data_IF_336580560790
#
_entry.id   IF_336580560790
#
_cell.length_a   1.000
_cell.length_b   1.000
_cell.length_c   1.000
_cell.angle_alpha   90.00
_cell.angle_beta   90.00
_cell.angle_gamma   90.00
#
_symmetry.space_group_name_H-M   'P 1'
#
loop_
_entity.id
_entity.type
_entity.pdbx_description
1 polymer ?
#
# COMPACT_ATOMS: atom_id res chain seq x y z
N UNK A 1 13.26 3.55 -0.47
CA UNK A 1 11.59 3.95 -0.85
C UNK A 1 11.89 4.42 -2.11
N UNK A 2 10.55 4.09 -3.12
CA UNK A 2 10.53 4.44 -4.41
C UNK A 2 9.18 5.25 -4.85
N UNK A 3 9.17 6.61 -5.23
CA UNK A 3 8.20 7.43 -6.03
C UNK A 3 8.10 6.64 -7.34
N UNK A 4 6.69 5.20 -7.40
CA UNK A 4 6.96 4.95 -8.71
C UNK A 4 6.59 5.65 -9.83
N UNK A 5 6.64 5.94 -10.86
CA UNK A 5 6.75 6.64 -11.74
C UNK A 5 4.98 5.98 -12.01
N UNK A 6 4.46 6.41 -12.83
CA UNK A 6 3.37 5.96 -13.47
C UNK A 6 3.88 4.89 -15.12
N UNK A 7 3.29 4.39 -15.14
CA UNK A 7 3.36 3.17 -16.39
C UNK A 7 4.21 1.93 -16.14
N UNK A 8 5.12 1.84 -14.86
CA UNK A 8 5.42 0.82 -14.37
C UNK A 8 4.45 0.07 -13.36
N UNK A 9 4.49 -1.16 -13.73
CA UNK A 9 4.15 -1.96 -12.41
C UNK A 9 4.34 -1.90 -10.99
N UNK A 10 4.28 -2.54 -10.36
CA UNK A 10 4.90 -2.63 -9.12
C UNK A 10 6.03 -3.83 -9.24
N UNK A 11 6.01 -4.65 -9.88
CA UNK A 11 7.03 -5.53 -10.59
C UNK A 11 8.16 -5.09 -11.37
N UNK A 12 7.66 -4.24 -12.24
CA UNK A 12 8.70 -3.63 -13.26
C UNK A 12 10.11 -2.63 -11.93
N UNK A 13 9.34 -1.96 -10.89
CA UNK A 13 10.20 -1.76 -10.35
C UNK A 13 11.11 -2.11 -8.95
N UNK A 14 10.38 -3.62 -8.73
CA UNK A 14 11.03 -5.00 -7.98
C UNK A 14 12.42 -5.44 -9.15
N UNK A 15 12.05 -5.55 -10.50
CA UNK A 15 12.54 -6.00 -11.57
C UNK A 15 13.67 -5.01 -11.78
N UNK A 16 13.84 -3.59 -11.97
CA UNK A 16 14.58 -2.38 -11.66
C UNK A 16 15.37 -2.40 -10.83
N UNK A 17 15.08 -2.69 -9.36
CA UNK A 17 16.20 -3.11 -8.04
C UNK A 17 16.66 -3.65 -8.56
N UNK A 18 16.10 -5.12 -8.90
CA UNK A 18 17.09 -6.55 -8.76
C UNK A 18 18.45 -6.24 -9.82
N UNK A 19 18.41 -5.29 -11.05
CA UNK A 19 19.74 -5.22 -11.53
C UNK A 19 20.41 -3.87 -11.40
N UNK A 20 19.41 -2.79 -10.09
CA UNK A 20 20.46 -1.77 -9.58
C UNK A 20 21.31 -2.45 -8.70
N UNK A 21 20.53 -3.46 -7.85
CA UNK A 21 21.23 -3.50 -6.49
C UNK A 21 22.12 -5.39 -6.99
N UNK A 22 21.60 -5.73 -7.62
CA UNK A 22 22.13 -7.35 -7.72
C UNK A 22 21.55 -8.47 -6.80
N UNK A 23 20.65 -7.51 -5.97
CA UNK A 23 19.93 -9.03 -5.02
C UNK A 23 18.47 -9.38 -5.50
N UNK A 24 18.74 -10.69 -5.40
CA UNK A 24 17.50 -11.33 -6.12
C UNK A 24 16.19 -11.60 -5.27
N UNK A 25 16.07 -11.73 -4.25
CA UNK A 25 14.98 -11.19 -2.78
C UNK A 25 14.78 -10.05 -2.82
N UNK A 26 13.77 -9.60 -3.74
CA UNK A 26 12.72 -8.26 -3.31
C UNK A 26 11.78 -8.09 -3.20
N UNK A 27 10.79 -7.81 -1.96
CA UNK A 27 9.46 -7.53 -2.01
C UNK A 27 8.81 -6.36 -1.59
N UNK A 28 7.52 -6.24 -1.54
CA UNK A 28 7.55 -4.39 -1.30
C UNK A 28 5.91 -4.60 -0.46
N UNK A 29 5.65 -3.71 -0.23
CA UNK A 29 4.39 -3.50 0.98
C UNK A 29 3.09 -2.96 0.54
N UNK A 30 2.94 -3.60 -0.62
CA UNK A 30 1.48 -2.99 -1.17
C UNK A 30 1.47 -2.36 -3.06
N UNK A 31 0.43 -3.60 -3.88
CA UNK A 31 0.62 -3.48 -5.03
C UNK A 31 0.19 -1.77 -5.54
N UNK A 32 0.68 -1.02 -6.19
CA UNK A 32 0.35 -0.10 -6.72
C UNK A 32 0.08 -0.65 -8.77
N UNK A 33 -1.14 0.26 -8.82
CA UNK A 33 -1.19 -0.34 -10.61
C UNK A 33 -0.62 0.41 -11.76
N UNK A 34 -0.62 0.07 -12.32
CA UNK A 34 0.48 0.77 -13.57
C UNK A 34 0.24 2.48 -14.15
N UNK A 35 -0.96 2.71 -14.22
CA UNK A 35 -1.37 4.00 -13.96
C UNK A 35 -0.90 4.90 -12.80
N UNK A 36 -0.56 4.45 -11.17
CA UNK A 36 -0.82 4.86 -10.03
C UNK A 36 0.68 5.20 -10.13
N UNK A 37 1.07 6.68 -9.25
CA UNK A 37 2.00 6.68 -8.80
C UNK A 37 2.37 6.84 -7.24
N UNK A 38 3.84 7.03 -6.75
CA UNK A 38 3.61 7.71 -5.67
C UNK A 38 4.58 6.44 -4.88
N UNK A 39 4.43 6.62 -3.52
CA UNK A 39 5.42 5.74 -2.65
C UNK A 39 5.21 3.96 -2.73
N UNK A 40 6.16 3.44 -2.96
CA UNK A 40 5.81 1.88 -3.01
C UNK A 40 7.77 1.97 -1.74
N UNK A 41 7.24 0.81 -1.01
CA UNK A 41 8.24 0.32 -0.02
C UNK A 41 8.68 -0.65 -0.45
N UNK A 42 9.97 -0.83 -0.88
CA UNK A 42 10.78 -2.05 -1.44
C UNK A 42 11.68 -2.35 -0.38
N UNK A 43 11.77 -4.03 0.27
CA UNK A 43 12.57 -4.49 1.55
C UNK A 43 13.67 -5.24 0.35
N UNK A 44 15.08 -5.14 0.69
CA UNK A 44 15.89 -6.25 -0.07
C UNK A 44 16.23 -7.33 0.91
N UNK A 45 16.32 -8.68 0.06
CA UNK A 45 17.07 -9.58 1.08
C UNK A 45 16.18 -9.92 1.98
N UNK A 46 16.74 -10.47 3.20
CA UNK A 46 15.97 -11.12 4.47
C UNK A 46 14.88 -10.01 4.76
N UNK A 47 15.07 -8.95 4.90
CA UNK A 47 14.20 -7.93 5.69
C UNK A 47 13.00 -7.61 4.51
N UNK A 48 12.80 -8.47 3.35
CA UNK A 48 11.45 -8.75 2.68
C UNK A 48 10.30 -9.58 4.14
N UNK A 49 10.70 -10.08 5.14
CA UNK A 49 10.05 -10.94 6.04
C UNK A 49 8.96 -9.87 7.00
N UNK A 50 9.67 -8.36 6.78
CA UNK A 50 9.32 -7.12 7.73
C UNK A 50 7.83 -6.69 6.69
N UNK A 51 8.24 -6.63 5.79
CA UNK A 51 7.03 -6.36 4.91
C UNK A 51 5.63 -6.61 4.77
N UNK A 52 4.89 -7.76 5.55
CA UNK A 52 3.36 -7.74 6.18
C UNK A 52 3.18 -7.09 7.52
N UNK A 53 4.20 -6.36 8.03
CA UNK A 53 3.84 -5.50 8.82
C UNK A 53 3.89 -4.13 8.64
N UNK A 54 3.82 -3.45 7.15
CA UNK A 54 3.79 -2.31 6.45
C UNK A 54 2.09 -2.60 6.12
N UNK A 55 2.11 -3.63 5.35
CA UNK A 55 1.36 -4.07 4.52
C UNK A 55 -0.18 -4.06 5.17
N UNK A 56 -0.16 -3.77 7.09
CA UNK A 56 -1.34 -3.91 7.14
C UNK A 56 -1.77 -2.34 7.31
N UNK A 57 -0.70 -1.11 7.15
CA UNK A 57 -1.13 0.05 7.86
C UNK A 57 -1.79 0.76 6.62
N UNK A 58 -2.88 1.82 7.24
CA UNK A 58 -3.41 3.01 6.69
C UNK A 58 -2.42 3.33 5.48
N UNK A 59 -3.54 3.48 4.53
CA UNK A 59 -2.83 4.35 2.96
C UNK A 59 -3.45 6.02 2.95
N UNK A 60 -2.67 6.63 2.26
CA UNK A 60 -3.00 8.17 1.92
C UNK A 60 -2.73 7.94 0.63
N UNK A 61 -3.91 8.34 -0.05
CA UNK A 61 -4.13 8.71 -1.31
C UNK A 61 -4.62 10.15 -1.83
N UNK A 62 -3.83 10.74 -3.13
CA UNK A 62 -4.83 11.51 -3.68
C UNK A 62 -5.07 10.85 -5.73
N UNK A 63 -6.70 11.25 -5.77
CA UNK A 63 -6.68 10.60 -6.72
C UNK A 63 -7.54 12.04 -7.52
N UNK A 64 -7.92 11.74 -8.39
CA UNK A 64 -8.73 12.46 -9.85
C UNK A 64 -10.06 11.32 -10.48
N UNK A 65 -10.90 11.65 -10.22
CA UNK A 65 -12.44 10.72 -10.67
C UNK A 65 -12.69 11.48 -11.92
N UNK A 66 -12.76 11.12 -13.03
CA UNK A 66 -13.66 11.50 -14.03
C UNK A 66 -14.88 10.84 -14.40
N UNK A 67 -15.92 11.85 -14.38
CA UNK A 67 -16.72 11.21 -13.91
C UNK A 67 -17.96 11.45 -15.51
N UNK A 68 -19.29 10.48 -15.50
CA UNK A 68 -19.71 10.58 -17.39
C UNK A 68 -19.55 8.91 -17.56
N UNK A 69 -18.42 8.67 -17.92
CA UNK A 69 -17.43 7.73 -18.42
C UNK A 69 -17.50 6.08 -17.32
N UNK A 70 -17.20 4.88 -17.54
CA UNK A 70 -16.94 4.27 -16.98
C UNK A 70 -16.50 2.85 -17.55
N UNK A 71 -15.17 2.64 -17.14
CA UNK A 71 -13.91 1.50 -17.56
C UNK A 71 -14.24 0.62 -17.12
N UNK A 72 -13.87 -0.24 -17.95
CA UNK A 72 -13.84 -1.74 -17.38
C UNK A 72 -13.22 -1.99 -16.24
N UNK A 73 -11.89 -1.64 -16.07
CA UNK A 73 -10.82 -1.99 -15.12
C UNK A 73 -10.84 -0.89 -14.29
N UNK A 74 -11.78 0.27 -14.26
CA UNK A 74 -12.13 1.72 -13.15
C UNK A 74 -10.68 2.50 -13.23
N UNK A 75 -10.20 2.53 -14.56
CA UNK A 75 -9.02 2.91 -14.78
C UNK A 75 -8.59 3.28 -16.05
N UNK A 76 -7.48 4.45 -16.59
CA UNK A 76 -7.84 4.42 -18.09
C UNK A 76 -7.58 3.52 -18.59
N UNK A 77 -6.56 2.38 -18.46
CA UNK A 77 -6.29 1.15 -19.16
C UNK A 77 -7.23 0.19 -19.30
N UNK A 78 -8.47 0.46 -19.12
CA UNK A 78 -9.92 -0.22 -19.70
C UNK A 78 -10.38 0.19 -20.80
N UNK A 79 -11.55 -0.31 -21.66
CA UNK A 79 -11.90 -0.34 -22.52
C UNK A 79 -13.55 0.55 -21.70
N UNK A 80 -13.93 1.55 -22.48
CA UNK A 80 -15.55 2.27 -22.09
C UNK A 80 -16.38 1.28 -22.53
N UNK A 81 -16.99 0.94 -21.22
CA UNK A 81 -18.30 0.15 -20.62
C UNK A 81 -19.52 0.69 -20.91
N UNK A 82 -19.68 2.41 -20.34
CA UNK A 82 -20.75 2.67 -20.12
C UNK A 82 -19.94 4.72 -20.20
N UNK A 83 -21.29 4.97 -20.98
CA UNK A 83 -21.13 6.74 -20.51
C UNK A 83 -22.78 7.12 -20.50
N UNK A 84 -22.35 8.53 -19.52
CA UNK A 84 -23.66 9.19 -19.03
C UNK A 84 -23.78 10.07 -19.06
N UNK A 85 -24.71 10.79 -19.67
CA UNK A 85 -24.76 12.16 -19.67
C UNK A 85 -24.95 13.52 -18.45
N UNK A 86 -25.27 12.72 -17.36
CA UNK A 86 -25.74 13.04 -16.08
C UNK A 86 -24.49 13.28 -15.22
N UNK A 87 -24.02 14.42 -15.34
CA UNK A 87 -22.75 15.18 -14.49
C UNK A 87 -23.37 16.02 -13.72
N UNK A 88 -23.18 16.20 -12.18
CA UNK A 88 -23.82 17.10 -11.72
C UNK A 88 -23.17 18.34 -11.81
N UNK A 89 -23.56 19.36 -11.36
CA UNK A 89 -22.88 20.98 -11.68
C UNK A 89 -22.39 21.24 -10.43
N UNK A 90 -22.80 20.81 -9.49
CA UNK A 90 -22.01 20.90 -7.97
C UNK A 90 -21.85 19.62 -7.21
N UNK A 91 -20.99 19.50 -6.41
CA UNK A 91 -20.82 18.38 -5.50
C UNK A 91 -20.87 19.06 -4.31
N UNK A 92 -21.92 18.38 -3.23
CA UNK A 92 -21.62 18.83 -1.47
C UNK A 92 -20.64 17.80 -0.95
N UNK A 93 -19.79 18.20 -0.26
CA UNK A 93 -18.85 17.83 -0.53
C UNK A 93 -18.99 17.33 1.78
N UNK A 94 -19.68 17.63 1.94
CA UNK A 94 -20.13 17.09 3.41
C UNK A 94 -21.08 16.04 3.41
N UNK A 95 -21.95 16.15 2.50
CA UNK A 95 -22.40 14.92 2.33
C UNK A 95 -21.85 13.82 2.09
N UNK A 96 -21.18 13.63 1.12
CA UNK A 96 -20.02 13.15 0.24
C UNK A 96 -18.94 12.58 1.22
N UNK A 97 -18.61 13.48 1.97
CA UNK A 97 -17.66 12.80 3.14
C UNK A 97 -18.27 11.96 3.77
N UNK A 98 -19.51 12.41 4.65
CA UNK A 98 -20.25 11.48 5.89
C UNK A 98 -20.67 10.07 5.14
N UNK A 99 -21.17 10.22 3.73
CA UNK A 99 -21.45 9.10 3.06
C UNK A 99 -20.23 7.65 2.93
N UNK A 100 -18.62 8.79 2.53
CA UNK A 100 -17.75 7.94 2.79
C UNK A 100 -16.88 7.36 3.90
N UNK A 101 -16.73 8.45 4.91
CA UNK A 101 -16.96 7.74 6.45
C UNK A 101 -18.06 6.36 6.89
N UNK A 102 -18.65 6.28 6.59
CA UNK A 102 -19.57 4.96 6.51
C UNK A 102 -19.11 3.83 6.01
N UNK A 103 -18.61 3.55 4.87
CA UNK A 103 -18.39 2.86 4.49
C UNK A 103 -17.71 1.63 5.54
N UNK A 104 -18.41 0.40 4.90
CA UNK A 104 -17.51 -0.88 5.88
C UNK A 104 -17.11 -1.84 4.68
N UNK A 105 -17.58 -2.07 3.45
CA UNK A 105 -17.36 -2.90 2.45
C UNK A 105 -17.01 -2.07 1.20
N UNK A 106 -16.61 -2.85 0.01
CA UNK A 106 -16.99 -2.18 -0.89
C UNK A 106 -16.00 -3.54 -1.81
N UNK A 107 -16.80 -3.71 -3.14
CA UNK A 107 -16.41 -4.58 -3.93
C UNK A 107 -15.13 -4.42 -4.78
N UNK A 108 -14.30 -5.66 -4.52
CA UNK A 108 -13.07 -5.12 -5.54
C UNK A 108 -13.59 -5.20 -6.83
N UNK A 109 -12.04 -4.13 -7.78
CA UNK A 109 -12.54 -3.84 -9.07
C UNK A 109 -12.48 -5.99 -9.96
N UNK A 110 -12.46 -6.00 -10.61
CA UNK A 110 -12.49 -7.09 -11.36
C UNK A 110 -10.85 -7.44 -11.93
N UNK A 111 -10.47 -6.42 -12.32
CA UNK A 111 -8.95 -6.16 -12.70
C UNK A 111 -7.70 -6.03 -11.59
N UNK A 112 -8.24 -7.16 -10.33
CA UNK A 112 -7.36 -7.24 -9.28
C UNK A 112 -6.34 -8.52 -9.07
N UNK A 113 -5.62 -8.43 -8.52
CA UNK A 113 -4.86 -9.74 -8.00
C UNK A 113 -5.64 -10.79 -7.05
N UNK A 114 -6.46 -10.61 -7.11
CA UNK A 114 -7.66 -11.84 -6.06
C UNK A 114 -7.68 -13.07 -6.65
N UNK A 115 -7.64 -13.97 -5.91
CA UNK A 115 -7.59 -15.11 -6.26
C UNK A 115 -8.78 -15.20 -5.86
N UNK A 116 -9.57 -16.19 -7.30
CA UNK A 116 -10.63 -16.68 -7.41
C UNK A 116 -10.85 -17.92 -7.83
N UNK A 117 -11.13 -18.91 -7.24
CA UNK A 117 -10.56 -20.89 -7.55
C UNK A 117 -8.95 -20.79 -7.80
N UNK A 118 -8.15 -20.17 -6.85
CA UNK A 118 -7.13 -20.28 -7.40
C UNK A 118 -6.28 -19.38 -8.44
N UNK A 119 -6.89 -18.91 -8.92
CA UNK A 119 -6.68 -18.06 -10.42
C UNK A 119 -6.97 -16.08 -10.26
N UNK A 120 -6.12 -15.45 -10.50
CA UNK A 120 -6.27 -13.67 -10.12
C UNK A 120 -7.42 -13.33 -10.84
N UNK A 121 -8.11 -12.63 -10.41
CA UNK A 121 -9.00 -12.09 -10.96
C UNK A 121 -9.37 -11.20 -12.72
N UNK A 122 -8.08 -10.63 -12.60
CA UNK A 122 -7.56 -10.17 -13.53
C UNK A 122 -7.20 -11.10 -14.50
N UNK A 123 -7.17 -12.44 -14.73
CA UNK A 123 -7.10 -13.34 -15.34
C UNK A 123 -8.82 -13.79 -16.00
N UNK A 124 -9.57 -13.49 -15.34
CA UNK A 124 -11.13 -13.89 -15.55
C UNK A 124 -11.59 -12.61 -16.74
N UNK A 125 -11.02 -11.35 -16.30
CA UNK A 125 -11.43 -9.99 -16.87
C UNK A 125 -10.92 -10.00 -18.22
N UNK A 126 -9.46 -10.49 -18.72
CA UNK A 126 -8.64 -10.29 -19.62
C UNK A 126 -9.49 -11.66 -20.98
N UNK A 127 -9.98 -12.41 -20.29
CA UNK A 127 -10.55 -13.65 -20.90
C UNK A 127 -12.37 -12.89 -21.09
N UNK A 128 -12.76 -11.94 -20.77
CA UNK A 128 -14.22 -11.31 -21.04
C UNK A 128 -15.23 -12.54 -20.17
N UNK A 129 -14.66 -12.83 -18.88
CA UNK A 129 -15.51 -13.61 -18.37
C UNK A 129 -16.25 -12.97 -17.16
N UNK A 130 -17.71 -12.40 -16.74
CA UNK A 130 -17.88 -12.23 -16.12
C UNK A 130 -18.33 -12.69 -14.29
N UNK A 131 -17.45 -11.73 -13.92
CA UNK A 131 -17.56 -12.90 -12.18
C UNK A 131 -17.58 -11.82 -11.42
N UNK A 132 -18.39 -11.89 -10.40
CA UNK A 132 -18.80 -10.93 -9.55
C UNK A 132 -18.29 -11.20 -8.39
N UNK A 133 -17.47 -10.56 -7.86
CA UNK A 133 -16.55 -10.38 -6.98
C UNK A 133 -17.24 -10.17 -5.28
N UNK A 134 -17.24 -10.52 -4.30
CA UNK A 134 -17.91 -10.38 -3.17
C UNK A 134 -17.19 -8.94 -2.42
N UNK A 135 -18.19 -8.56 -1.94
CA UNK A 135 -17.51 -6.93 -1.18
C UNK A 135 -16.52 -7.39 -0.12
N UNK A 136 -15.33 -6.82 0.00
CA UNK A 136 -14.38 -7.03 1.04
C UNK A 136 -14.50 -5.61 2.35
N UNK A 137 -13.78 -6.19 3.51
CA UNK A 137 -13.57 -4.94 4.61
C UNK A 137 -13.23 -3.52 3.73
N UNK A 138 -13.51 -2.34 3.70
CA UNK A 138 -12.83 -1.66 3.53
C UNK A 138 -13.34 -0.53 4.27
N UNK A 139 -12.51 0.96 4.85
CA UNK A 139 -12.62 1.83 5.15
C UNK A 139 -12.20 2.70 5.12
N UNK A 140 -12.86 3.73 4.78
CA UNK A 140 -12.50 5.79 5.14
C UNK A 140 -12.94 5.82 6.02
N UNK A 141 -10.91 6.10 6.32
CA UNK A 141 -10.61 6.59 7.32
C UNK A 141 -10.90 8.48 7.70
N UNK A 142 -10.25 8.88 6.33
CA UNK A 142 -10.39 10.31 5.98
C UNK A 142 -10.56 10.81 5.10
N UNK A 143 -11.55 11.74 4.43
CA UNK A 143 -11.67 12.60 2.81
C UNK A 143 -11.89 13.50 2.86
N UNK A 144 -11.30 14.43 1.52
CA UNK A 144 -11.13 15.76 1.61
C UNK A 144 -11.67 15.69 -0.10
N UNK A 145 -12.19 16.51 -0.40
CA UNK A 145 -12.72 16.95 -1.35
C UNK A 145 -11.89 18.37 -1.92
N UNK A 146 -10.67 18.14 -2.73
CA UNK A 146 -9.72 19.17 -3.19
C UNK A 146 -10.46 20.19 -3.96
N UNK A 147 -10.97 19.58 -5.09
CA UNK A 147 -11.77 20.10 -6.31
C UNK A 147 -12.51 19.60 -6.85
N UNK A 148 -13.74 20.63 -7.22
CA UNK A 148 -14.40 19.87 -8.60
C UNK A 148 -14.71 20.50 -9.64
N UNK A 149 -14.31 20.55 -10.79
CA UNK A 149 -14.44 20.92 -12.21
C UNK A 149 -15.39 19.87 -13.18
N UNK A 150 -16.22 20.26 -13.29
CA UNK A 150 -17.11 19.13 -14.29
C UNK A 150 -16.27 18.73 -15.62
N UNK A 151 -16.39 17.48 -16.03
CA UNK A 151 -16.48 16.25 -15.38
C UNK A 151 -15.50 16.00 -14.20
N UNK A 152 -14.25 16.42 -13.65
CA UNK A 152 -13.47 15.99 -12.70
C UNK A 152 -13.57 16.30 -11.33
N UNK A 153 -13.29 15.61 -10.57
CA UNK A 153 -13.29 15.79 -8.90
C UNK A 153 -11.90 15.02 -8.86
N UNK A 154 -11.52 16.08 -7.76
CA UNK A 154 -10.11 15.54 -7.13
C UNK A 154 -10.51 15.37 -6.15
N UNK A 155 -9.86 14.39 -5.40
CA UNK A 155 -9.86 14.44 -3.31
C UNK A 155 -8.75 13.61 -3.54
N UNK A 156 -8.69 13.62 -1.95
CA UNK A 156 -7.79 12.88 -0.99
C UNK A 156 -8.37 12.43 -0.31
N UNK A 157 -8.05 11.19 0.11
CA UNK A 157 -8.42 10.14 1.39
C UNK A 157 -7.00 8.83 1.94
N UNK A 158 -7.88 8.97 3.13
CA UNK A 158 -6.82 7.69 3.90
C UNK A 158 -7.93 6.37 4.29
N UNK A 159 -7.42 5.31 4.02
CA UNK A 159 -7.97 4.15 3.90
C UNK A 159 -7.36 3.07 4.35
N UNK A 160 -8.60 2.08 4.86
CA UNK A 160 -7.58 0.91 5.61
C UNK A 160 -7.11 0.13 4.48
N UNK A 161 -6.12 -1.06 4.92
CA UNK A 161 -5.42 -2.42 4.17
C UNK A 161 -6.41 -2.50 3.38
N UNK A 162 -6.16 -2.81 1.97
CA UNK A 162 -6.69 -3.47 0.90
C UNK A 162 -8.17 -2.80 0.22
N UNK A 163 -8.43 -1.70 0.53
CA UNK A 163 -9.14 -1.02 0.22
C UNK A 163 -8.72 -0.51 -1.12
N UNK A 164 -9.57 -0.79 -2.97
CA UNK A 164 -9.33 -0.18 -3.78
C UNK A 164 -9.96 1.10 -4.08
N UNK A 165 -9.07 2.17 -4.44
CA UNK A 165 -9.26 3.71 -4.65
C UNK A 165 -9.85 3.37 -6.04
N UNK A 166 -9.82 2.61 -7.49
CA UNK A 166 -10.97 2.84 -8.36
C UNK A 166 -12.18 2.35 -7.68
N UNK A 167 -11.96 1.39 -7.09
CA UNK A 167 -13.70 1.05 -6.37
C UNK A 167 -14.35 2.15 -5.66
N UNK A 168 -13.58 2.98 -4.98
CA UNK A 168 -14.39 4.31 -4.36
C UNK A 168 -14.52 5.03 -4.98
N UNK A 169 -13.40 5.02 -6.21
CA UNK A 169 -14.03 6.23 -7.13
C UNK A 169 -15.48 6.10 -8.34
N UNK A 170 -15.62 4.39 -8.32
CA UNK A 170 -16.81 4.20 -8.79
C UNK A 170 -17.64 4.25 -8.00
N UNK A 171 -17.93 4.56 -6.55
CA UNK A 171 -18.97 4.08 -5.56
C UNK A 171 -19.41 6.24 -5.42
N UNK A 172 -17.74 6.53 -5.53
CA UNK A 172 -18.17 8.14 -5.40
C UNK A 172 -19.07 8.68 -6.78
N UNK A 173 -18.94 8.09 -7.89
CA UNK A 173 -19.90 8.03 -9.04
C UNK A 173 -21.34 7.79 -8.76
N UNK A 174 -21.23 6.49 -8.84
CA UNK A 174 -22.76 5.92 -8.31
C UNK A 174 -23.64 7.29 -7.52
N UNK A 175 -22.83 7.33 -6.21
CA UNK A 175 -23.38 8.34 -5.42
C UNK A 175 -23.80 9.49 -5.52
N UNK A 176 -23.44 10.07 -6.93
CA UNK A 176 -23.55 11.17 -6.93
C UNK A 176 -24.51 11.31 -8.34
N UNK A 177 -25.05 9.93 -8.61
CA UNK A 177 -25.95 9.79 -9.67
C UNK A 177 -25.48 9.68 -11.35
N UNK A 178 -24.26 9.43 -11.45
CA UNK A 178 -23.69 9.04 -12.65
C UNK A 178 -22.64 8.10 -12.72
N UNK A 179 -22.06 7.88 -13.49
CA UNK A 179 -20.50 6.72 -13.70
C UNK A 179 -19.19 7.03 -13.12
N UNK A 180 -18.40 6.95 -13.46
CA UNK A 180 -17.34 7.32 -12.97
C UNK A 180 -15.71 6.45 -13.08
N UNK A 181 -14.40 7.02 -13.37
CA UNK A 181 -13.01 6.03 -13.01
C UNK A 181 -12.20 7.21 -13.28
N UNK A 182 -11.20 6.58 -12.47
CA UNK A 182 -10.01 7.07 -11.40
C UNK A 182 -9.43 7.27 -12.91
N UNK A 183 -8.57 8.20 -13.20
CA UNK A 183 -8.00 9.04 -14.29
C UNK A 183 -6.35 9.12 -13.40
N UNK A 184 -5.95 9.57 -12.37
CA UNK A 184 -5.01 9.39 -11.83
C UNK A 184 -4.91 9.15 -10.23
N UNK A 185 -3.79 8.57 -10.15
CA UNK A 185 -3.77 7.60 -8.41
C UNK A 185 -2.60 8.22 -8.16
N UNK A 186 -2.41 8.86 -7.04
CA UNK A 186 -0.94 8.62 -6.20
C UNK A 186 -1.01 8.69 -5.15
N UNK A 187 -0.43 7.29 -4.37
CA UNK A 187 -0.65 6.84 -3.10
C UNK A 187 1.10 8.17 -2.54
N UNK A 188 0.20 8.71 -1.18
CA UNK A 188 1.20 9.86 -0.66
C UNK A 188 1.66 8.95 0.74
N UNK A 189 0.96 8.12 1.75
CA UNK A 189 1.63 7.40 2.48
C UNK A 189 1.21 6.15 2.59
N UNK A 190 2.35 5.32 3.47
CA UNK A 190 1.73 4.20 4.06
C UNK A 190 2.09 4.34 5.63
N UNK A 191 1.37 4.01 6.38
CA UNK A 191 1.47 4.30 8.09
C UNK A 191 1.28 6.38 7.48
N UNK A 192 3.42 6.01 8.70
CA UNK A 192 3.51 7.38 9.07
C UNK A 192 4.68 7.85 8.15
N UNK A 193 5.01 6.92 6.85
CA UNK A 193 5.95 7.10 5.85
C UNK A 193 5.12 7.94 5.04
N UNK A 194 5.75 8.85 4.33
CA UNK A 194 5.30 9.93 3.19
C UNK A 194 5.89 9.44 2.17
N UNK A 195 5.24 10.10 0.91
CA UNK A 195 6.30 9.74 -0.69
C UNK A 195 7.34 11.26 -0.89
N UNK A 196 7.34 11.82 0.31
CA UNK A 196 8.29 13.01 0.49
C UNK A 196 9.90 12.17 0.97
N UNK A 197 9.98 11.13 1.73
CA UNK A 197 10.96 10.50 2.00
C UNK A 197 11.19 9.56 0.40
N UNK A 198 10.82 9.74 -0.65
CA UNK A 198 10.83 8.61 -1.59
C UNK A 198 11.90 9.40 -2.62
N UNK A 199 12.60 8.47 -3.59
CA UNK A 199 12.94 8.86 -4.66
C UNK A 199 12.51 8.53 -5.80
N UNK A 200 12.76 9.08 -6.89
CA UNK A 200 12.30 8.55 -8.46
C UNK A 200 13.85 7.66 -8.52
N UNK A 201 13.09 6.47 -10.04
CA UNK A 201 14.05 5.91 -10.41
C UNK A 201 15.47 6.63 -10.74
N UNK A 202 14.68 7.78 -11.49
CA UNK A 202 16.23 8.30 -12.27
C UNK A 202 17.38 8.92 -10.81
N UNK A 203 17.00 9.24 -10.18
CA UNK A 203 17.48 9.93 -9.22
C UNK A 203 18.91 8.16 -8.28
N UNK A 204 18.27 7.41 -8.46
CA UNK A 204 19.54 6.29 -8.23
C UNK A 204 20.62 5.74 -8.45
N UNK A 205 21.81 5.45 -7.94
CA UNK A 205 22.91 4.99 -8.49
C UNK A 205 23.28 4.09 -7.96
N UNK A 206 23.87 3.07 -8.56
CA UNK A 206 23.84 1.47 -7.56
C UNK A 206 25.00 2.05 -7.09
N UNK A 207 26.26 2.74 -6.79
CA UNK A 207 27.22 2.47 -6.33
C UNK A 207 27.18 3.30 -4.93
N UNK A 208 26.25 4.38 -4.73
CA UNK A 208 25.42 5.20 -3.87
C UNK A 208 24.02 4.65 -3.10
N UNK A 209 23.23 3.06 -3.48
CA UNK A 209 22.10 2.58 -3.29
C UNK A 209 22.36 2.29 -1.83
N UNK A 210 23.27 2.27 -0.94
CA UNK A 210 23.04 2.22 0.23
C UNK A 210 22.77 3.71 0.97
N UNK A 211 22.71 4.53 0.29
CA UNK A 211 22.89 6.22 0.98
C UNK A 211 20.88 6.48 0.74
N UNK A 212 20.59 5.32 0.20
CA UNK A 212 19.01 5.37 -0.20
C UNK A 212 17.91 4.69 0.77
N UNK A 213 19.13 3.50 1.77
CA UNK A 213 18.33 3.00 3.02
C UNK A 213 17.27 3.90 3.30
N UNK A 214 16.43 3.75 3.43
CA UNK A 214 15.60 4.21 4.61
C UNK A 214 15.68 3.21 6.56
N UNK A 215 15.91 4.44 7.26
CA UNK A 215 16.16 3.69 8.55
C UNK A 215 15.25 2.66 9.09
N UNK A 216 15.89 0.85 9.74
CA UNK A 216 14.90 0.82 9.97
C UNK A 216 13.80 1.29 11.50
N UNK A 217 14.53 1.94 11.72
CA UNK A 217 14.11 2.58 13.53
C UNK A 217 12.85 3.77 13.25
N UNK A 218 13.07 4.05 11.72
CA UNK A 218 12.05 5.15 11.68
C UNK A 218 10.80 4.49 10.39
N UNK A 219 11.00 3.81 9.99
CA UNK A 219 9.71 2.83 9.81
C UNK A 219 9.09 2.09 9.99
N UNK A 220 9.68 1.84 11.27
CA UNK A 220 9.25 1.36 12.14
C UNK A 220 8.85 1.62 13.63
N UNK A 221 8.87 3.16 13.76
CA UNK A 221 8.52 3.89 14.85
C UNK A 221 7.70 3.66 15.81
N UNK A 222 6.48 2.82 15.61
CA UNK A 222 5.59 2.47 16.95
C UNK A 222 5.95 1.34 17.45
N UNK A 223 6.94 0.24 17.24
CA UNK A 223 7.90 -0.60 17.62
C UNK A 223 8.48 -0.40 19.01
N UNK A 224 8.48 -1.15 19.56
CA UNK A 224 9.82 -1.16 21.03
C UNK A 224 10.82 -1.27 19.97
N UNK A 225 11.85 -0.88 20.23
CA UNK A 225 13.33 -1.26 19.70
C UNK A 225 14.42 -1.82 20.74
N UNK A 226 14.90 -2.96 20.50
CA UNK A 226 15.64 -3.24 21.31
C UNK A 226 16.78 -3.58 20.46
N UNK A 227 17.80 -3.24 21.16
CA UNK A 227 19.65 -3.96 20.49
C UNK A 227 19.78 -5.04 21.65
N UNK A 228 19.88 -6.11 20.92
CA UNK A 228 20.36 -7.31 21.91
C UNK A 228 22.16 -7.51 22.39
N UNK A 229 22.60 -7.75 22.88
CA UNK A 229 23.97 -8.01 22.99
C UNK A 229 24.00 -9.53 22.59
N UNK A 230 25.62 -10.00 22.55
CA UNK A 230 25.95 -10.90 21.40
C UNK A 230 25.27 -12.01 22.06
N UNK A 231 25.66 -12.60 23.41
CA UNK A 231 24.78 -13.58 23.94
C UNK A 231 23.43 -13.93 23.67
N UNK A 232 22.72 -12.36 23.67
CA UNK A 232 21.47 -12.66 23.37
C UNK A 232 21.07 -12.82 22.08
N UNK A 233 21.26 -11.97 21.09
CA UNK A 233 21.34 -11.89 20.01
C UNK A 233 21.83 -13.46 19.65
N UNK A 234 22.76 -14.20 20.29
CA UNK A 234 23.11 -15.89 19.75
C UNK A 234 22.02 -16.46 19.85
N UNK A 235 21.70 -16.62 21.20
CA UNK A 235 20.44 -17.00 21.40
C UNK A 235 18.75 -17.14 20.92
N UNK A 236 18.71 -15.66 20.35
CA UNK A 236 17.63 -15.53 19.65
C UNK A 236 17.79 -15.61 18.47
N UNK A 237 19.01 -16.44 17.64
CA UNK A 237 18.69 -16.68 16.46
C UNK A 237 19.00 -18.02 16.45
N UNK A 238 19.14 -18.74 17.63
CA UNK A 238 18.96 -20.19 17.42
C UNK A 238 17.28 -20.65 17.80
N UNK A 239 16.49 -19.33 17.69
CA UNK A 239 14.91 -19.71 18.41
C UNK A 239 14.69 -19.52 19.56
N UNK A 240 16.03 -19.43 20.58
CA UNK A 240 15.92 -19.82 21.88
C UNK A 240 15.11 -18.48 22.31
N UNK A 241 14.26 -18.46 23.58
CA UNK A 241 13.66 -16.91 24.26
C UNK A 241 14.66 -16.83 25.52
N UNK A 242 15.12 -15.32 25.70
CA UNK A 242 16.18 -15.20 26.71
C UNK A 242 15.12 -14.06 27.91
N UNK A 243 15.97 -14.05 28.90
CA UNK A 243 15.42 -12.95 30.12
C UNK A 243 15.03 -11.92 29.34
N UNK A 244 13.91 -10.97 29.32
CA UNK A 244 13.79 -9.74 29.20
C UNK A 244 12.98 -9.25 29.90
N UNK A 245 13.57 -8.61 31.37
CA UNK A 245 12.02 -8.05 32.36
C UNK A 245 11.50 -6.57 31.77
N UNK A 246 10.08 -6.91 31.74
CA UNK A 246 9.56 -5.43 31.43
C UNK A 246 8.32 -5.70 30.79
N UNK A 247 6.83 -4.91 31.00
CA UNK A 247 5.89 -5.08 30.13
C UNK A 247 5.73 -5.87 28.91
N UNK A 248 4.55 -6.69 28.65
CA UNK A 248 3.60 -7.47 27.50
C UNK A 248 3.99 -6.80 26.31
N UNK A 249 4.94 -7.32 25.35
CA UNK A 249 5.24 -6.09 24.09
C UNK A 249 5.48 -7.06 22.43
N UNK A 250 3.99 -7.09 21.94
CA UNK A 250 4.16 -7.97 20.87
C UNK A 250 4.84 -7.49 19.67
N UNK A 251 5.65 -6.15 19.49
CA UNK A 251 6.29 -5.43 18.29
C UNK A 251 7.40 -5.06 19.09
N UNK A 252 8.40 -5.77 18.92
CA UNK A 252 9.75 -5.35 18.97
C UNK A 252 10.50 -5.29 17.99
N UNK A 253 11.34 -4.31 17.51
CA UNK A 253 12.06 -4.68 16.06
C UNK A 253 13.49 -4.62 17.01
N UNK A 254 14.17 -5.79 16.55
CA UNK A 254 15.74 -6.09 17.03
C UNK A 254 16.90 -5.11 15.67
N UNK A 255 17.66 -4.20 16.91
CA UNK A 255 18.20 -3.51 15.87
C UNK A 255 20.13 -3.86 16.62
N UNK A 256 21.04 -4.21 15.24
CA UNK A 256 22.28 -3.71 15.64
C UNK A 256 22.39 -2.25 16.03
N UNK A 257 24.22 -2.30 16.99
CA UNK A 257 24.61 -0.98 16.87
C UNK A 257 24.39 -0.10 16.01
N UNK A 258 25.01 -0.60 14.27
CA UNK A 258 24.50 0.27 13.25
C UNK A 258 23.20 0.71 12.88
N UNK A 259 22.42 0.27 13.75
CA UNK A 259 20.48 0.62 13.06
C UNK A 259 20.19 -0.33 12.56
N UNK A 260 21.17 -1.71 11.80
CA UNK A 260 20.53 -2.63 11.05
C UNK A 260 19.47 -3.81 11.37
N UNK A 261 18.72 -4.25 11.18
CA UNK A 261 17.59 -4.80 11.31
C UNK A 261 17.85 -6.52 11.66
N UNK A 262 17.80 -6.80 12.74
CA UNK A 262 18.44 -8.26 13.08
C UNK A 262 16.96 -9.20 13.02
N UNK A 263 16.02 -9.16 13.23
CA UNK A 263 14.33 -9.65 13.26
C UNK A 263 13.51 -8.76 14.04
N UNK A 264 12.86 -9.79 15.05
CA UNK A 264 11.43 -8.83 15.89
C UNK A 264 11.59 -9.92 16.38
N UNK A 265 10.83 -9.55 17.74
CA UNK A 265 10.17 -10.43 18.61
C UNK A 265 9.36 -10.05 19.69
N UNK A 266 8.72 -10.79 20.98
CA UNK A 266 7.68 -10.24 21.34
C UNK A 266 8.14 -10.47 22.56
N UNK A 267 7.75 -9.61 23.67
CA UNK A 267 7.93 -9.92 25.23
C UNK A 267 6.70 -10.55 25.73
N UNK A 268 6.91 -11.69 26.50
CA UNK A 268 5.75 -12.09 27.15
C UNK A 268 6.53 -12.62 28.45
N UNK A 269 5.74 -12.60 29.78
CA UNK A 269 6.28 -12.73 30.94
C UNK A 269 7.47 -12.65 31.40
N UNK A 270 7.75 -11.39 31.31
CA UNK A 270 9.97 -11.38 31.25
C UNK A 270 10.69 -11.83 30.06
N UNK A 271 9.94 -12.79 29.18
CA UNK A 271 10.82 -13.12 28.26
C UNK A 271 10.95 -12.61 27.07
N UNK A 272 11.77 -12.75 26.27
CA UNK A 272 11.29 -12.41 24.82
C UNK A 272 11.48 -13.38 24.10
N UNK A 273 10.82 -13.58 23.37
CA UNK A 273 10.87 -14.51 22.11
C UNK A 273 11.33 -14.36 20.24
N UNK A 274 11.99 -14.87 19.66
CA UNK A 274 12.05 -14.19 18.20
C UNK A 274 11.01 -15.17 17.87
N UNK A 275 10.40 -14.02 16.91
CA UNK A 275 9.43 -14.39 16.18
C UNK A 275 9.74 -14.07 14.35
N UNK A 276 10.87 -13.47 14.42
CA UNK A 276 11.75 -13.57 12.68
C UNK A 276 12.68 -13.22 13.03
N UNK A 277 13.95 -13.77 12.72
CA UNK A 277 15.18 -13.57 12.28
C UNK A 277 15.50 -13.42 10.90
N UNK A 278 16.37 -12.39 10.83
CA UNK A 278 16.96 -11.75 9.31
C UNK A 278 18.39 -12.35 9.52
#
# INVERSE_FOLDING_TARGET
MIDKPAGWSSFDAVRWLRKLSGIKRIGHTGTLDPFATGLLICALGPVTRLCRFLENADKSYEAVLRLGIQTASGDPEGEVIRESGEIPSEVDAVFLREKLLSIRELPPPLFSAIKVKGRPAYDYARKGLHLELPARPAQILDFELLSYQAPELVYRCRASKGTYIRSLSEYIATSLGTVGYTTSLRRLSIGKVSVDDAHHPEHFEAEKLAANFYPPRKLFEDFEILEPGEAELSALKQGRKTPNPGQDCQRILLLDQTGKALGMAERKAGMLFPTINL
#
